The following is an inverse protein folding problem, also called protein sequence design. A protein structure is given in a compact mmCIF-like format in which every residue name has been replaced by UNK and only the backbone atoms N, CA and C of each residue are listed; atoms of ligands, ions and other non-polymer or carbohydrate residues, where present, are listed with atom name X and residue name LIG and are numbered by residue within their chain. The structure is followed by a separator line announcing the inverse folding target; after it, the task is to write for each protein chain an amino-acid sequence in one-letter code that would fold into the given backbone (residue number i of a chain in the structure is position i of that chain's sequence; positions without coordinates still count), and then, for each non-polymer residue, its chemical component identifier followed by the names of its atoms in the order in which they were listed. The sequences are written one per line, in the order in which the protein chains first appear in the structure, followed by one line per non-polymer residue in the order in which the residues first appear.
data_IF_544247781333
#
_entry.id   IF_544247781333
#
_cell.length_a   1.000
_cell.length_b   1.000
_cell.length_c   1.000
_cell.angle_alpha   90.00
_cell.angle_beta   90.00
_cell.angle_gamma   90.00
#
_symmetry.space_group_name_H-M   'P 1'
#
loop_
_entity.id
_entity.type
_entity.pdbx_description
1 polymer ?
#
# COMPACT_ATOMS: atom_id res chain seq x y z
N UNK A 1 57.95 -53.62 -34.61
CA UNK A 1 57.73 -53.35 -33.20
C UNK A 1 57.29 -52.16 -32.65
N UNK A 2 56.54 -51.60 -31.49
CA UNK A 2 56.31 -50.13 -31.35
C UNK A 2 55.48 -49.57 -32.21
N UNK A 3 53.90 -49.76 -31.91
CA UNK A 3 52.67 -49.14 -30.90
C UNK A 3 53.22 -47.80 -30.49
N UNK A 4 52.19 -47.24 -31.40
CA UNK A 4 51.19 -45.87 -30.44
C UNK A 4 50.29 -45.65 -31.02
N UNK A 5 49.31 -45.65 -29.80
CA UNK A 5 47.83 -45.43 -29.92
C UNK A 5 47.42 -44.40 -30.19
N UNK A 6 46.28 -44.13 -30.94
CA UNK A 6 45.58 -42.32 -30.83
C UNK A 6 44.16 -43.03 -30.36
N UNK A 7 44.22 -42.36 -29.75
CA UNK A 7 42.37 -42.45 -28.46
C UNK A 7 41.24 -41.84 -29.14
N UNK A 8 40.45 -43.00 -29.26
CA UNK A 8 38.99 -42.43 -29.85
C UNK A 8 38.54 -41.71 -29.28
N UNK A 9 38.13 -40.46 -29.05
CA UNK A 9 37.09 -39.25 -28.15
C UNK A 9 35.91 -39.96 -28.19
N UNK A 10 35.07 -39.76 -26.46
CA UNK A 10 34.18 -40.21 -26.25
C UNK A 10 33.27 -40.30 -26.83
N UNK A 11 31.62 -40.50 -26.89
CA UNK A 11 30.89 -40.14 -27.03
C UNK A 11 29.92 -39.73 -25.54
N UNK A 12 29.50 -37.69 -26.06
CA UNK A 12 29.36 -37.23 -25.18
C UNK A 12 28.22 -36.25 -26.41
N UNK A 13 26.92 -36.65 -26.75
CA UNK A 13 25.78 -35.82 -26.98
C UNK A 13 25.12 -35.66 -25.78
N UNK A 14 24.72 -34.98 -24.67
CA UNK A 14 23.88 -34.99 -23.82
C UNK A 14 22.82 -34.24 -24.49
N UNK A 15 21.63 -34.97 -24.23
CA UNK A 15 20.53 -34.46 -24.83
C UNK A 15 20.00 -32.78 -23.47
N UNK A 16 20.51 -32.00 -23.94
CA UNK A 16 19.31 -31.24 -23.06
C UNK A 16 18.20 -31.78 -23.08
N UNK A 17 17.48 -32.24 -22.51
CA UNK A 17 15.75 -31.77 -22.26
C UNK A 17 15.87 -30.65 -21.60
N UNK A 18 15.20 -29.81 -23.17
CA UNK A 18 13.91 -28.74 -22.58
C UNK A 18 13.55 -29.14 -21.69
N UNK A 19 13.67 -29.52 -20.48
CA UNK A 19 12.32 -29.37 -19.36
C UNK A 19 11.57 -27.56 -19.67
N UNK A 20 10.36 -27.69 -19.91
CA UNK A 20 9.61 -27.20 -20.95
C UNK A 20 9.42 -25.94 -19.41
N UNK A 21 9.39 -24.55 -19.38
CA UNK A 21 9.19 -23.96 -17.79
C UNK A 21 7.70 -24.41 -17.71
N UNK A 22 7.20 -24.93 -16.25
CA UNK A 22 6.80 -25.11 -15.93
C UNK A 22 5.82 -23.24 -15.53
N UNK A 23 4.83 -23.27 -16.54
CA UNK A 23 4.40 -22.19 -16.37
C UNK A 23 4.44 -21.70 -14.81
N UNK A 24 4.74 -20.17 -14.91
CA UNK A 24 4.49 -20.35 -12.94
C UNK A 24 3.21 -19.26 -13.34
N UNK A 25 2.95 -19.93 -11.61
CA UNK A 25 1.67 -19.45 -11.78
C UNK A 25 1.11 -18.11 -12.05
N UNK A 26 0.03 -17.75 -12.90
CA UNK A 26 -0.05 -16.57 -12.93
C UNK A 26 -1.30 -16.18 -12.33
N UNK A 27 -1.06 -15.18 -11.34
CA UNK A 27 -1.31 -14.50 -10.20
C UNK A 27 -2.54 -13.94 -10.90
N UNK A 28 -3.56 -14.05 -9.80
CA UNK A 28 -5.03 -13.73 -10.55
C UNK A 28 -4.78 -11.86 -10.43
N UNK A 29 -5.76 -11.45 -10.90
CA UNK A 29 -6.04 -9.81 -10.76
C UNK A 29 -6.19 -9.38 -9.36
N UNK A 30 -5.38 -8.58 -8.85
CA UNK A 30 -6.08 -8.18 -7.48
C UNK A 30 -7.28 -7.49 -7.49
N UNK A 31 -8.51 -8.33 -6.73
CA UNK A 31 -9.81 -7.52 -6.72
C UNK A 31 -9.53 -6.48 -5.26
N UNK A 32 -9.93 -5.23 -6.09
CA UNK A 32 -10.51 -3.95 -4.66
C UNK A 32 -11.73 -3.77 -4.59
N UNK A 33 -12.01 -3.73 -3.45
CA UNK A 33 -13.25 -2.81 -2.86
C UNK A 33 -12.86 -1.43 -2.24
N UNK A 34 -13.71 -0.19 -2.40
CA UNK A 34 -13.89 0.67 -1.93
C UNK A 34 -15.10 1.02 -1.42
N UNK A 35 -15.04 2.22 -0.28
CA UNK A 35 -16.08 2.39 0.65
C UNK A 35 -15.70 3.82 1.02
N UNK A 36 -16.70 4.50 1.06
CA UNK A 36 -16.52 6.15 0.57
C UNK A 36 -17.53 6.89 1.76
N UNK A 37 -16.81 7.82 2.79
CA UNK A 37 -17.03 8.89 3.52
C UNK A 37 -16.86 9.61 3.78
N UNK A 38 -18.06 10.62 4.34
CA UNK A 38 -17.95 12.06 4.44
C UNK A 38 -17.83 12.39 5.97
N UNK A 39 -16.91 13.01 6.06
CA UNK A 39 -16.51 13.38 7.47
C UNK A 39 -16.63 15.17 7.66
N UNK A 40 -17.50 15.69 8.75
CA UNK A 40 -17.95 16.67 8.42
C UNK A 40 -16.31 17.36 9.63
N UNK A 41 -15.77 18.92 9.57
CA UNK A 41 -14.48 19.18 10.57
C UNK A 41 -14.56 20.40 10.59
N UNK A 42 -13.84 20.81 11.79
CA UNK A 42 -13.90 22.24 12.34
C UNK A 42 -13.86 23.28 11.28
N UNK A 43 -14.13 24.71 11.64
CA UNK A 43 -14.63 25.38 10.39
C UNK A 43 -15.47 25.65 9.14
N UNK A 44 -16.33 24.10 9.12
CA UNK A 44 -17.17 23.87 8.10
C UNK A 44 -16.96 23.41 7.24
N UNK A 45 -15.74 22.75 7.02
CA UNK A 45 -14.80 22.11 6.18
C UNK A 45 -15.26 20.57 6.12
N UNK A 46 -14.74 19.99 4.63
CA UNK A 46 -15.05 18.54 4.41
C UNK A 46 -14.01 17.98 4.41
N UNK A 47 -13.86 16.55 4.43
CA UNK A 47 -13.18 15.55 3.99
C UNK A 47 -13.67 14.16 3.51
N UNK A 48 -13.71 14.10 2.50
CA UNK A 48 -14.15 12.90 2.04
C UNK A 48 -12.79 12.01 2.35
N UNK A 49 -13.37 10.64 2.81
CA UNK A 49 -12.36 9.76 2.47
C UNK A 49 -13.07 8.48 1.93
N UNK A 50 -12.24 7.77 0.92
CA UNK A 50 -12.16 6.34 0.08
C UNK A 50 -11.21 5.40 0.82
N UNK A 51 -11.73 4.60 1.56
CA UNK A 51 -11.06 3.34 1.82
C UNK A 51 -10.94 2.10 0.95
N UNK A 52 -10.00 1.57 1.14
CA UNK A 52 -9.96 0.33 -0.20
C UNK A 52 -9.09 -0.93 0.43
N UNK A 53 -9.61 -1.93 0.43
CA UNK A 53 -9.24 -3.07 0.57
C UNK A 53 -9.62 -4.12 -0.44
N UNK A 54 -8.73 -5.34 -0.11
CA UNK A 54 -8.24 -6.16 -1.36
C UNK A 54 -9.55 -7.19 -1.48
N UNK A 55 -10.51 -7.02 -0.43
CA UNK A 55 -12.25 -8.04 -1.03
C UNK A 55 -11.38 -9.21 -0.15
N UNK A 56 -10.52 -9.53 0.76
CA UNK A 56 -10.30 -10.89 1.49
C UNK A 56 -11.43 -10.81 2.60
N UNK A 57 -12.07 -11.71 2.66
CA UNK A 57 -13.20 -11.74 3.99
C UNK A 57 -12.30 -11.56 5.18
N UNK A 58 -11.28 -11.73 5.41
CA UNK A 58 -10.34 -12.33 6.33
C UNK A 58 -9.45 -11.46 7.03
N UNK A 59 -9.62 -9.85 5.76
CA UNK A 59 -8.83 -8.74 6.60
C UNK A 59 -10.17 -7.96 6.51
N UNK A 60 -9.98 -7.18 8.01
CA UNK A 60 -10.70 -6.66 8.60
C UNK A 60 -10.90 -4.88 8.60
N UNK A 61 -9.60 -4.73 7.97
CA UNK A 61 -9.02 -3.47 7.84
C UNK A 61 -8.17 -3.00 6.19
N UNK A 62 -8.87 -1.67 5.78
CA UNK A 62 -8.88 -0.89 4.45
C UNK A 62 -7.28 -0.97 5.02
N UNK A 63 -6.16 -1.38 3.14
CA UNK A 63 -5.01 -1.64 3.32
C UNK A 63 -4.52 0.22 2.41
N UNK A 64 -5.62 1.24 1.87
CA UNK A 64 -5.14 2.54 2.04
C UNK A 64 -6.35 3.52 2.39
N UNK A 65 -6.26 4.42 2.59
CA UNK A 65 -7.58 5.55 2.29
C UNK A 65 -6.84 6.42 1.15
N UNK A 66 -8.21 6.83 0.45
CA UNK A 66 -7.79 8.36 -0.19
C UNK A 66 -8.97 9.42 0.00
N UNK A 67 -7.60 10.26 0.60
CA UNK A 67 -8.83 11.90 1.10
C UNK A 67 -9.03 12.54 -0.14
N UNK A 68 -9.32 13.28 -0.43
CA UNK A 68 -10.43 13.97 -0.89
C UNK A 68 -10.04 15.55 -0.32
N UNK A 69 -9.38 16.40 -0.29
CA UNK A 69 -9.34 17.61 0.66
C UNK A 69 -8.98 18.92 -0.06
N UNK A 70 -9.44 20.12 0.01
CA UNK A 70 -9.64 21.34 -0.80
C UNK A 70 -9.16 20.54 -2.45
N UNK A 71 -10.07 20.18 -2.88
CA UNK A 71 -10.16 19.59 -4.61
C UNK A 71 -8.66 18.86 -4.60
N UNK A 72 -8.11 18.45 -3.68
CA UNK A 72 -6.65 17.62 -4.11
C UNK A 72 -7.36 16.23 -3.53
N UNK A 73 -6.44 15.35 -4.12
CA UNK A 73 -6.25 13.82 -3.90
C UNK A 73 -5.27 13.24 -3.43
N UNK A 74 -5.00 12.53 -1.77
CA UNK A 74 -3.74 12.15 -1.52
C UNK A 74 -4.22 10.71 -0.82
N UNK A 75 -3.61 9.51 -1.54
CA UNK A 75 -3.33 8.58 -1.00
C UNK A 75 -1.92 8.13 0.05
N UNK A 76 -3.38 7.71 1.02
CA UNK A 76 -2.25 7.19 2.09
C UNK A 76 -2.19 5.40 2.63
N UNK A 77 -1.49 4.98 3.43
CA UNK A 77 -1.12 3.93 3.37
C UNK A 77 -1.21 3.55 4.75
N UNK A 78 -2.26 2.19 5.21
CA UNK A 78 -2.14 2.03 6.89
C UNK A 78 -0.99 2.16 7.72
N UNK A 79 -0.72 2.42 8.80
CA UNK A 79 0.20 2.69 9.56
C UNK A 79 0.34 1.92 11.27
N UNK A 80 1.11 1.70 11.60
CA UNK A 80 0.89 1.06 13.37
C UNK A 80 0.19 2.03 13.87
N UNK A 81 -0.32 1.87 14.68
CA UNK A 81 -1.02 2.77 16.04
C UNK A 81 -1.21 2.14 17.23
N UNK A 82 -1.27 2.47 18.01
CA UNK A 82 -1.76 1.85 19.49
C UNK A 82 -3.56 1.37 19.59
N UNK A 83 -3.83 2.73 18.84
CA UNK A 83 -5.68 2.57 18.86
C UNK A 83 -5.56 3.20 17.88
N UNK A 84 -7.45 2.60 17.35
CA UNK A 84 -7.90 3.49 16.09
C UNK A 84 -7.01 2.91 14.80
N UNK A 85 -7.50 3.78 13.84
CA UNK A 85 -7.04 3.61 12.01
C UNK A 85 -6.29 4.83 11.96
N UNK A 86 -4.91 4.41 11.44
CA UNK A 86 -3.95 5.38 11.06
C UNK A 86 -3.65 5.15 9.69
N UNK A 87 -3.72 6.08 9.16
CA UNK A 87 -3.23 6.26 7.79
C UNK A 87 -2.20 7.58 7.29
N UNK A 88 -1.13 7.19 6.02
CA UNK A 88 0.01 7.89 6.69
C UNK A 88 0.25 8.23 5.01
N UNK A 89 1.13 9.17 4.49
CA UNK A 89 1.26 9.33 2.75
C UNK A 89 2.44 10.67 3.16
N UNK A 90 3.26 10.20 2.53
CA UNK A 90 4.50 10.77 1.90
C UNK A 90 3.95 12.63 1.34
N UNK A 91 2.90 12.13 0.36
CA UNK A 91 2.42 13.49 -0.19
C UNK A 91 1.36 14.64 0.74
N UNK A 92 1.76 15.52 1.00
CA UNK A 92 0.79 16.50 1.82
C UNK A 92 0.63 17.87 0.76
N UNK A 93 0.05 19.02 1.17
CA UNK A 93 -0.26 19.94 1.04
C UNK A 93 1.06 20.98 0.19
N UNK A 94 2.01 20.57 0.62
CA UNK A 94 2.98 21.04 0.00
C UNK A 94 4.22 19.95 -0.29
N UNK A 95 5.31 20.64 -0.59
CA UNK A 95 6.58 19.80 -1.23
C UNK A 95 7.40 19.31 0.25
N UNK A 96 6.87 20.37 1.98
CA UNK A 96 7.56 20.01 2.65
C UNK A 96 7.28 19.04 4.18
N UNK A 97 5.86 18.33 4.01
CA UNK A 97 5.62 17.25 4.90
C UNK A 97 4.48 16.42 4.08
N UNK A 98 4.46 15.18 4.27
CA UNK A 98 3.42 14.32 3.98
C UNK A 98 2.02 14.77 4.79
N UNK A 99 0.94 13.73 5.20
CA UNK A 99 -0.72 13.98 5.58
C UNK A 99 -0.89 12.76 6.38
N UNK A 100 -1.19 12.51 7.02
CA UNK A 100 -1.92 11.65 8.61
C UNK A 100 -2.99 11.82 8.35
N UNK A 101 -3.99 10.53 8.52
CA UNK A 101 -5.47 10.88 8.88
C UNK A 101 -5.16 9.52 10.04
N UNK A 102 -6.08 10.13 10.71
CA UNK A 102 -6.55 9.20 11.83
C UNK A 102 -7.68 9.04 12.88
N UNK A 103 -8.13 7.93 12.94
CA UNK A 103 -9.80 7.95 13.41
C UNK A 103 -9.53 7.20 14.52
N UNK A 104 -10.28 7.42 15.71
CA UNK A 104 -10.75 6.66 16.88
C UNK A 104 -12.41 7.23 17.86
N UNK A 105 -12.77 6.32 17.86
CA UNK A 105 -14.24 6.43 18.64
C UNK A 105 -15.33 7.32 17.90
N UNK A 106 -15.24 7.48 15.98
CA UNK A 106 -16.33 7.99 15.40
C UNK A 106 -15.59 9.53 15.24
N UNK A 107 -14.69 9.72 16.07
CA UNK A 107 -13.85 11.43 15.63
C UNK A 107 -12.61 10.74 14.87
N UNK A 108 -12.17 11.74 14.00
CA UNK A 108 -10.96 11.71 12.86
C UNK A 108 -10.05 13.23 13.06
N UNK A 109 -8.66 12.99 12.61
CA UNK A 109 -7.93 13.89 12.35
C UNK A 109 -7.20 14.09 11.17
N UNK A 110 -7.13 15.22 10.76
CA UNK A 110 -6.42 15.06 9.74
C UNK A 110 -4.85 16.27 10.21
N UNK A 111 -3.51 15.48 10.21
CA UNK A 111 -2.16 16.23 10.40
C UNK A 111 -1.38 16.54 9.23
N UNK A 112 -0.15 16.98 9.52
CA UNK A 112 1.03 16.77 8.91
C UNK A 112 1.79 15.93 8.96
N UNK A 113 2.27 15.40 8.39
CA UNK A 113 2.94 14.43 8.55
C UNK A 113 4.64 14.10 8.66
N UNK A 114 5.51 14.14 8.99
CA UNK A 114 7.27 14.53 9.11
C UNK A 114 7.93 13.00 9.06
N UNK A 115 7.62 12.36 8.49
CA UNK A 115 8.66 10.83 8.66
C UNK A 115 8.11 10.03 9.60
N UNK A 116 9.04 9.83 10.48
CA UNK A 116 9.39 8.79 11.71
C UNK A 116 8.85 9.57 12.94
N UNK A 117 8.93 10.79 12.89
CA UNK A 117 8.20 11.71 14.68
C UNK A 117 7.15 11.78 14.55
N UNK A 118 6.43 10.86 15.21
CA UNK A 118 4.91 11.20 15.36
C UNK A 118 5.08 12.40 16.21
N UNK A 119 6.12 12.82 16.99
CA UNK A 119 5.83 14.42 17.75
C UNK A 119 5.69 15.54 16.54
N UNK A 120 6.28 14.87 15.58
CA UNK A 120 6.90 16.65 14.33
C UNK A 120 5.48 16.49 13.59
N UNK A 121 4.16 15.89 13.93
CA UNK A 121 2.58 16.08 12.97
C UNK A 121 2.00 17.43 13.82
N UNK A 122 1.67 17.63 12.66
CA UNK A 122 1.06 18.88 13.50
C UNK A 122 -0.54 19.12 12.76
N UNK A 123 -1.42 18.98 13.79
CA UNK A 123 -3.03 18.93 13.57
C UNK A 123 -3.44 19.93 12.47
N UNK A 124 -4.41 19.57 11.41
CA UNK A 124 -4.71 20.76 10.50
C UNK A 124 -6.29 20.51 10.64
N UNK A 125 -7.30 19.54 10.83
CA UNK A 125 -8.43 19.22 11.28
C UNK A 125 -8.76 18.49 12.36
N UNK A 126 -9.69 18.50 12.81
CA UNK A 126 -10.68 17.43 13.47
C UNK A 126 -11.78 17.49 12.95
N UNK A 127 -12.65 16.28 13.14
CA UNK A 127 -13.46 15.94 11.99
C UNK A 127 -14.20 14.69 12.72
N UNK A 128 -15.69 14.90 12.28
CA UNK A 128 -16.43 13.39 13.43
C UNK A 128 -17.40 12.74 11.67
N UNK A 129 -17.24 12.01 12.10
CA UNK A 129 -17.87 10.73 10.99
C UNK A 129 -19.34 11.57 11.14
N UNK A 130 -20.47 11.59 9.87
CA UNK A 130 -22.04 12.00 9.64
C UNK A 130 -21.95 10.52 8.71
N UNK A 131 -23.20 10.12 9.74
CA UNK A 131 -24.09 8.83 9.21
C UNK A 131 -24.95 9.87 8.09
#
# INVERSE_FOLDING_TARGET
MRSTTLFALPLALFATAFAGGAGQPQAAPLKLSQEAHVYQCQGGQQVQVSYVSTGHANENSPLFAVLKYQGQRYGLAEAVSASGSRYVGHAGLNTASGLEWWEHQGEATLSTFRGDDARATSTLLKCKFVR
#
